data_IF_846994284116
#
_entry.id   IF_846994284116
#
_cell.length_a   1.000
_cell.length_b   1.000
_cell.length_c   1.000
_cell.angle_alpha   90.00
_cell.angle_beta   90.00
_cell.angle_gamma   90.00
#
_symmetry.space_group_name_H-M   'P 1'
#
loop_
_entity.id
_entity.type
_entity.pdbx_description
1 polymer ?
#
# COMPACT_ATOMS: atom_id res chain seq x y z
N UNK A 1 -2.57 5.91 3.19
CA UNK A 1 -2.10 7.34 2.63
C UNK A 1 -1.81 7.30 1.17
N UNK A 2 -2.63 8.37 0.30
CA UNK A 2 -2.57 7.85 -1.03
C UNK A 2 -1.23 8.87 -1.38
N UNK A 3 -0.19 7.88 -1.74
CA UNK A 3 1.24 8.15 -2.51
C UNK A 3 0.49 9.11 -3.51
N UNK A 4 1.19 10.27 -3.54
CA UNK A 4 1.30 10.81 -5.29
C UNK A 4 1.63 9.85 -6.62
N UNK A 5 1.19 10.20 -7.47
CA UNK A 5 1.92 9.23 -8.70
C UNK A 5 3.31 9.49 -9.43
N UNK A 6 3.20 11.14 -8.84
CA UNK A 6 4.67 11.21 -9.09
C UNK A 6 5.68 11.05 -8.14
N UNK A 7 5.26 10.47 -6.99
CA UNK A 7 6.11 10.16 -5.81
C UNK A 7 6.72 8.60 -6.38
N UNK A 8 5.92 8.24 -6.72
CA UNK A 8 5.87 6.36 -6.90
C UNK A 8 6.53 6.41 -8.55
N UNK A 9 6.34 7.27 -9.13
CA UNK A 9 7.84 7.58 -10.51
C UNK A 9 9.02 7.88 -10.18
N UNK A 10 9.20 8.68 -9.16
CA UNK A 10 10.09 9.05 -8.38
C UNK A 10 11.27 8.24 -7.65
N UNK A 11 10.61 6.90 -7.07
CA UNK A 11 10.66 6.09 -6.08
C UNK A 11 11.21 4.95 -7.26
N UNK A 12 10.61 4.66 -7.79
CA UNK A 12 10.27 3.80 -9.40
C UNK A 12 11.72 3.67 -9.81
N UNK A 13 12.09 5.16 -10.62
CA UNK A 13 13.34 5.52 -11.28
C UNK A 13 14.48 5.54 -10.35
N UNK A 14 14.52 5.63 -8.87
CA UNK A 14 15.62 5.65 -8.26
C UNK A 14 15.99 3.97 -7.52
N UNK A 15 14.88 3.12 -7.60
CA UNK A 15 14.59 1.30 -7.86
C UNK A 15 15.49 1.42 -9.01
N UNK A 16 15.21 1.74 -10.23
CA UNK A 16 16.11 0.97 -11.26
C UNK A 16 17.30 1.35 -11.64
N UNK A 17 17.61 2.83 -10.83
CA UNK A 17 18.97 3.42 -11.17
C UNK A 17 20.12 2.64 -10.22
N UNK A 18 19.61 2.08 -9.16
CA UNK A 18 20.03 1.39 -8.39
C UNK A 18 20.61 0.11 -8.65
N UNK A 19 19.50 -0.57 -9.34
CA UNK A 19 19.16 -2.15 -10.22
C UNK A 19 20.38 -2.33 -11.00
N UNK A 20 20.40 -0.74 -11.89
CA UNK A 20 21.74 -1.06 -13.11
C UNK A 20 23.07 -0.55 -12.56
N UNK A 21 23.15 -0.24 -11.45
CA UNK A 21 24.37 0.38 -10.65
C UNK A 21 25.33 -0.76 -9.93
N UNK A 22 24.11 -1.78 -10.09
CA UNK A 22 24.85 -3.04 -9.00
C UNK A 22 24.95 -4.01 -10.24
N UNK A 23 24.86 -3.93 -11.55
CA UNK A 23 25.16 -4.74 -12.52
C UNK A 23 23.61 -5.93 -12.46
N UNK A 24 22.43 -5.64 -11.38
CA UNK A 24 21.87 -7.01 -11.42
C UNK A 24 20.41 -6.83 -12.61
N UNK A 25 20.81 -6.28 -13.55
CA UNK A 25 20.01 -6.26 -14.55
C UNK A 25 20.81 -6.25 -15.70
N UNK A 26 20.48 -7.30 -17.18
CA UNK A 26 21.40 -7.20 -18.37
C UNK A 26 20.69 -6.05 -18.98
N UNK A 27 22.29 -5.42 -19.94
CA UNK A 27 22.44 -3.96 -20.74
C UNK A 27 21.12 -4.19 -21.86
N UNK A 28 20.58 -5.37 -22.21
CA UNK A 28 19.58 -5.48 -23.26
C UNK A 28 17.99 -5.29 -22.59
N UNK A 29 17.81 -4.68 -21.18
CA UNK A 29 16.65 -4.30 -20.86
C UNK A 29 16.44 -3.02 -21.08
N UNK A 30 15.04 -2.75 -21.59
CA UNK A 30 14.48 -1.34 -21.39
C UNK A 30 14.56 -1.09 -20.45
N UNK A 31 15.31 0.27 -20.15
CA UNK A 31 14.88 0.52 -18.88
C UNK A 31 13.82 1.86 -18.56
N UNK A 32 13.13 2.20 -19.40
CA UNK A 32 12.26 2.48 -19.32
C UNK A 32 10.61 1.71 -19.28
N UNK A 33 11.03 0.57 -19.94
CA UNK A 33 9.93 -0.42 -19.58
C UNK A 33 10.07 -1.03 -17.89
N UNK A 34 11.16 -1.15 -17.54
CA UNK A 34 11.60 -1.86 -16.15
C UNK A 34 11.16 -1.07 -15.62
N UNK A 35 11.20 0.77 -15.56
CA UNK A 35 10.76 1.50 -14.86
C UNK A 35 8.94 1.25 -14.40
N UNK A 36 8.36 1.18 -15.85
CA UNK A 36 7.17 1.22 -15.69
C UNK A 36 6.27 0.00 -15.09
N UNK A 37 7.36 -1.48 -14.78
CA UNK A 37 6.87 -2.39 -14.22
C UNK A 37 7.17 -2.16 -13.03
N UNK A 38 8.49 -1.36 -12.40
CA UNK A 38 8.43 -1.27 -11.00
C UNK A 38 6.94 -0.14 -10.85
N UNK A 39 7.14 0.83 -11.05
CA UNK A 39 6.02 1.70 -11.00
C UNK A 39 4.50 0.73 -10.68
N UNK A 40 4.32 -0.13 -11.60
CA UNK A 40 2.75 -0.93 -12.04
C UNK A 40 3.04 -1.80 -10.11
N UNK A 41 4.06 -2.69 -9.90
CA UNK A 41 4.41 -3.13 -8.86
C UNK A 41 3.38 -2.48 -7.68
N UNK A 42 4.15 -1.15 -7.71
CA UNK A 42 4.42 -0.38 -6.27
C UNK A 42 2.85 0.56 -6.50
N UNK A 43 2.44 0.51 -7.24
CA UNK A 43 0.81 0.94 -7.80
C UNK A 43 -0.48 -0.33 -7.47
N UNK A 44 0.25 -1.76 -7.79
CA UNK A 44 -0.58 -2.79 -7.01
C UNK A 44 -0.67 -2.47 -5.75
N UNK A 45 0.90 -2.58 -5.31
CA UNK A 45 0.91 -2.70 -3.79
C UNK A 45 -0.04 -1.81 -3.01
N UNK A 46 0.32 -0.68 -3.16
CA UNK A 46 -0.80 0.22 -2.82
C UNK A 46 -2.26 0.30 -2.68
N UNK A 47 -2.45 -0.62 -3.97
CA UNK A 47 -4.16 -0.42 -4.19
C UNK A 47 -4.78 -1.96 -3.39
N UNK A 48 -3.73 -2.63 -2.82
CA UNK A 48 -4.11 -3.35 -1.90
C UNK A 48 -4.26 -3.18 -0.27
N UNK A 49 -3.65 -2.02 0.05
CA UNK A 49 -3.47 -1.35 1.34
C UNK A 49 -5.08 -0.10 0.89
N UNK A 50 -5.42 0.20 -0.28
CA UNK A 50 -6.30 1.29 -0.06
C UNK A 50 -7.68 0.12 -0.05
N UNK A 51 -7.58 -0.61 -0.53
CA UNK A 51 -8.92 -1.58 -0.50
C UNK A 51 -8.91 -2.42 1.10
N UNK A 52 -7.86 -2.78 1.41
CA UNK A 52 -8.20 -3.07 2.91
C UNK A 52 -8.28 -1.80 3.67
N UNK A 53 -8.20 -0.63 3.74
CA UNK A 53 -8.54 0.68 4.37
C UNK A 53 -10.06 0.92 4.13
N UNK A 54 -10.48 0.74 3.18
CA UNK A 54 -12.41 0.73 2.80
C UNK A 54 -12.58 -0.43 3.66
N UNK A 55 -12.57 -1.48 3.12
CA UNK A 55 -13.10 -2.78 3.77
C UNK A 55 -13.24 -2.55 5.63
N UNK A 56 -11.97 -1.72 6.18
CA UNK A 56 -12.21 -1.33 7.54
C UNK A 56 -13.19 -0.39 7.96
N UNK A 57 -13.10 0.59 6.81
CA UNK A 57 -13.88 1.77 7.35
C UNK A 57 -15.81 1.18 6.96
N UNK A 58 -15.84 -0.06 6.38
CA UNK A 58 -17.27 -0.53 6.17
C UNK A 58 -17.22 -1.06 7.41
N UNK A 59 -16.27 -1.76 7.82
CA UNK A 59 -16.53 -3.08 8.72
C UNK A 59 -17.03 -1.81 10.12
N UNK A 60 -16.43 -0.69 10.11
CA UNK A 60 -16.34 0.28 11.69
C UNK A 60 -18.07 0.59 10.77
N UNK A 61 -18.00 1.38 10.30
CA UNK A 61 -19.62 2.25 9.92
C UNK A 61 -20.97 1.04 10.24
N UNK A 62 -20.67 -0.08 10.14
CA UNK A 62 -21.73 -1.16 11.06
C UNK A 62 -21.51 -1.08 12.63
N UNK A 63 -20.61 -0.93 13.16
CA UNK A 63 -20.38 -0.66 14.52
C UNK A 63 -20.70 0.58 14.62
N UNK A 64 -20.53 1.62 13.98
CA UNK A 64 -20.64 3.08 15.07
C UNK A 64 -21.70 3.25 15.75
N UNK A 65 -22.76 3.14 15.52
CA UNK A 65 -24.00 3.15 16.41
C UNK A 65 -23.59 2.62 18.02
N UNK A 66 -22.83 1.07 18.03
CA UNK A 66 -22.40 0.82 19.34
C UNK A 66 -20.81 1.41 19.69
N UNK A 67 -20.21 1.81 19.23
CA UNK A 67 -19.43 2.97 19.71
C UNK A 67 -19.43 3.82 20.09
N UNK A 68 -20.16 4.78 19.32
CA UNK A 68 -21.32 5.98 20.37
C UNK A 68 -22.00 5.32 21.58
N UNK A 69 -21.97 4.58 21.68
CA UNK A 69 -22.96 3.76 22.95
C UNK A 69 -21.97 3.79 24.01
N UNK A 70 -20.52 3.15 23.31
CA UNK A 70 -19.70 2.49 23.97
C UNK A 70 -18.29 3.55 24.75
N UNK A 71 -18.69 5.08 23.88
CA UNK A 71 -17.29 5.78 24.08
C UNK A 71 -16.23 5.40 23.70
N UNK A 72 -16.20 4.56 22.98
CA UNK A 72 -14.64 4.11 22.12
C UNK A 72 -14.22 4.60 20.90
N UNK A 73 -12.55 4.76 21.02
CA UNK A 73 -12.22 5.59 20.40
C UNK A 73 -12.19 5.01 18.95
N UNK A 74 -12.98 5.18 17.73
CA UNK A 74 -12.33 4.80 16.47
C UNK A 74 -11.09 4.92 16.03
N UNK A 75 -10.25 6.33 16.08
CA UNK A 75 -8.71 5.44 15.47
C UNK A 75 -7.77 4.32 16.27
N UNK A 76 -8.29 4.05 17.68
CA UNK A 76 -7.94 2.80 17.97
C UNK A 76 -8.65 1.59 17.12
N UNK A 77 -9.81 1.35 17.10
CA UNK A 77 -10.42 0.42 16.46
C UNK A 77 -9.71 0.25 15.22
N UNK A 78 -9.79 1.47 14.10
CA UNK A 78 -9.78 1.26 12.97
C UNK A 78 -7.90 0.86 13.02
N UNK A 79 -6.73 0.71 14.12
CA UNK A 79 -5.41 0.69 13.53
C UNK A 79 -5.84 -1.26 14.38
N UNK A 80 -6.33 -1.72 15.07
CA UNK A 80 -6.81 -2.82 15.04
C UNK A 80 -7.24 -3.81 14.86
N UNK A 81 -8.29 -3.23 13.81
CA UNK A 81 -8.72 -4.10 13.01
C UNK A 81 -8.18 -4.04 11.84
N UNK A 82 -7.41 -2.68 11.34
CA UNK A 82 -6.76 -3.16 10.34
C UNK A 82 -5.47 -4.03 10.41
N UNK A 83 -5.15 -3.89 11.38
CA UNK A 83 -3.96 -5.00 11.98
C UNK A 83 -3.97 -6.51 11.85
N UNK A 84 -4.94 -6.67 12.34
CA UNK A 84 -5.87 -7.86 12.58
C UNK A 84 -6.34 -8.57 10.88
N UNK A 85 -6.70 -7.90 9.91
CA UNK A 85 -7.33 -7.87 8.76
C UNK A 85 -6.22 -8.28 7.70
N UNK A 86 -4.54 -7.23 8.06
CA UNK A 86 -3.34 -7.38 7.45
C UNK A 86 -2.87 -9.30 7.62
N UNK A 87 -3.02 -9.18 8.91
CA UNK A 87 -2.45 -10.34 9.40
C UNK A 87 -3.02 -11.66 8.91
N UNK A 88 -4.58 -11.63 8.59
CA UNK A 88 -5.16 -13.19 8.34
C UNK A 88 -4.83 -12.42 6.14
N UNK A 89 -4.38 -11.84 6.34
CA UNK A 89 -3.88 -11.98 4.62
C UNK A 89 -2.81 -11.88 3.93
N UNK A 90 -1.72 -11.74 5.27
CA UNK A 90 -0.34 -12.30 4.86
C UNK A 90 -0.05 -10.95 4.63
N UNK A 91 -0.71 -9.84 4.85
CA UNK A 91 0.15 -8.86 4.09
C UNK A 91 0.95 -8.12 5.35
N UNK A 92 1.94 -7.34 4.61
CA UNK A 92 3.09 -6.66 5.59
C UNK A 92 2.67 -5.04 5.38
N UNK A 93 2.59 -4.79 6.78
CA UNK A 93 2.02 -3.18 7.41
C UNK A 93 3.25 -2.63 6.94
#
# INVERSE_FOLDING_TARGET
MRLRKEMIARVSGKVVDRLVRRELVTDDADLEELRHRVARVIEADLSVEDRLNEEVKELLRDYQDEMDKSNVDYSRLFTMVKTKLARERNLVL
#
